data_IF_723950775355
#
_entry.id   IF_723950775355
#
_cell.length_a   1.000
_cell.length_b   1.000
_cell.length_c   1.000
_cell.angle_alpha   90.00
_cell.angle_beta   90.00
_cell.angle_gamma   90.00
#
_symmetry.space_group_name_H-M   'P 1'
#
loop_
_entity.id
_entity.type
_entity.pdbx_description
1 polymer ?
#
# COMPACT_ATOMS: atom_id res chain seq x y z
N UNK A 1 14.30 -19.12 2.85
CA UNK A 1 13.82 -17.10 2.52
C UNK A 1 12.45 -17.39 1.51
N UNK A 2 13.36 -18.53 0.17
CA UNK A 2 11.93 -18.43 -1.19
C UNK A 2 10.65 -19.36 -0.51
N UNK A 3 10.68 -20.55 0.30
CA UNK A 3 9.84 -21.28 0.93
C UNK A 3 9.17 -19.72 1.90
N UNK A 4 9.65 -19.63 2.98
CA UNK A 4 8.49 -18.61 3.22
C UNK A 4 7.92 -17.51 2.92
N UNK A 5 8.89 -17.07 1.44
CA UNK A 5 7.75 -16.34 0.75
C UNK A 5 6.06 -16.67 -0.12
N UNK A 6 6.51 -18.03 -0.64
CA UNK A 6 5.85 -18.74 -1.31
C UNK A 6 4.57 -18.97 -0.12
N UNK A 7 4.96 -19.66 0.88
CA UNK A 7 3.93 -19.57 1.95
C UNK A 7 3.17 -18.53 2.11
N UNK A 8 3.58 -17.82 2.44
CA UNK A 8 3.22 -15.97 3.05
C UNK A 8 2.11 -15.56 1.72
N UNK A 9 2.52 -15.92 0.58
CA UNK A 9 1.95 -15.65 -0.85
C UNK A 9 0.40 -16.12 -0.34
N UNK A 10 0.78 -17.51 -0.06
CA UNK A 10 -0.86 -17.92 0.11
C UNK A 10 -1.89 -17.74 0.94
N UNK A 11 -1.41 -16.98 1.69
CA UNK A 11 -2.12 -16.44 2.91
C UNK A 11 -2.59 -14.86 2.34
N UNK A 12 -1.69 -13.88 1.54
CA UNK A 12 -2.80 -12.83 0.87
C UNK A 12 -3.29 -12.59 0.01
N UNK A 13 -4.95 -11.67 0.32
CA UNK A 13 -5.87 -11.67 -0.77
C UNK A 13 -5.74 -10.25 -1.26
N UNK A 14 -6.58 -9.85 -2.09
CA UNK A 14 -6.81 -8.63 -2.29
C UNK A 14 -8.13 -8.40 -1.58
N UNK A 15 -7.88 -6.98 -1.39
CA UNK A 15 -8.99 -6.50 -0.08
C UNK A 15 -9.69 -4.75 -0.45
N UNK A 16 -10.27 -4.75 0.30
CA UNK A 16 -10.50 -3.24 0.03
C UNK A 16 -9.57 -2.26 1.19
N UNK A 17 -8.99 -0.73 0.68
CA UNK A 17 -8.86 0.00 1.72
C UNK A 17 -8.90 0.10 3.73
N UNK A 18 -8.30 -0.59 4.11
CA UNK A 18 -8.21 -1.12 5.61
C UNK A 18 -7.26 -0.94 6.51
N UNK A 19 -7.21 -0.55 7.86
CA UNK A 19 -6.11 -0.17 8.38
C UNK A 19 -4.92 -1.67 8.11
N UNK A 20 -4.02 -1.77 8.11
CA UNK A 20 -2.97 -2.86 7.88
C UNK A 20 -2.77 -2.65 6.60
N UNK A 21 -4.06 -2.86 5.55
CA UNK A 21 -3.50 -3.27 3.92
C UNK A 21 -2.65 -2.66 3.83
N UNK A 22 -1.84 -3.40 2.66
CA UNK A 22 -0.02 -3.09 2.06
C UNK A 22 -1.61 -2.26 0.92
N UNK A 23 -0.53 -1.37 0.16
CA UNK A 23 -1.36 -0.60 -0.89
C UNK A 23 0.06 -0.79 -2.32
N UNK A 24 -0.52 -1.96 -2.96
CA UNK A 24 0.68 -2.17 -4.24
C UNK A 24 0.85 -1.09 -5.21
N UNK A 25 1.04 -0.04 -5.27
CA UNK A 25 1.38 1.06 -6.49
C UNK A 25 1.88 0.71 -7.77
N UNK A 26 1.10 0.58 -8.75
CA UNK A 26 1.82 0.50 -10.28
C UNK A 26 2.33 1.71 -10.87
N UNK A 27 3.49 1.51 -11.71
CA UNK A 27 3.91 2.64 -12.69
C UNK A 27 4.61 1.27 -14.40
N UNK A 28 3.52 1.21 -15.60
CA UNK A 28 3.95 0.93 -16.34
C UNK A 28 4.29 -0.87 -16.22
N UNK A 29 2.84 -1.45 -15.53
CA UNK A 29 2.22 -2.54 -14.94
C UNK A 29 3.33 -3.22 -13.91
N UNK A 30 4.18 -2.54 -13.09
CA UNK A 30 5.25 -2.99 -12.35
C UNK A 30 4.44 -2.34 -10.76
N UNK A 31 4.96 -2.89 -10.12
CA UNK A 31 4.85 -2.22 -8.34
C UNK A 31 6.20 -1.46 -7.88
N UNK A 32 6.11 -0.14 -8.19
CA UNK A 32 6.92 0.99 -8.00
C UNK A 32 7.24 1.64 -6.57
N UNK A 33 6.26 1.37 -6.14
CA UNK A 33 6.13 1.80 -4.58
C UNK A 33 5.07 1.31 -3.60
N UNK A 34 5.09 0.86 -2.28
CA UNK A 34 4.18 0.34 -1.59
C UNK A 34 3.97 1.82 -0.47
N UNK A 35 2.75 1.40 0.09
CA UNK A 35 2.14 2.48 1.88
C UNK A 35 1.38 1.14 2.03
N UNK A 36 1.11 1.69 3.40
CA UNK A 36 0.38 0.85 4.66
C UNK A 36 -0.65 2.14 4.80
N UNK A 37 -1.93 1.39 5.24
CA UNK A 37 -3.54 1.80 4.91
C UNK A 37 -3.35 1.81 6.58
N UNK A 38 -3.23 3.18 7.22
CA UNK A 38 -3.28 3.25 8.72
C UNK A 38 -4.42 4.09 8.96
N UNK A 39 -5.17 4.20 10.19
CA UNK A 39 -6.33 5.08 10.80
C UNK A 39 -5.19 6.33 11.71
N UNK A 40 -5.76 7.01 11.03
CA UNK A 40 -5.34 8.58 11.55
C UNK A 40 -6.99 9.49 12.31
N UNK A 41 -7.28 9.69 13.23
CA UNK A 41 -8.16 10.37 13.99
C UNK A 41 -9.86 10.06 13.48
N UNK A 42 -9.87 8.71 12.84
CA UNK A 42 -11.03 7.75 11.96
C UNK A 42 -10.55 8.27 10.83
N UNK A 43 -9.77 8.88 10.13
CA UNK A 43 -9.46 8.84 8.72
C UNK A 43 -8.67 7.69 8.15
N UNK A 44 -8.86 7.30 6.82
CA UNK A 44 -8.13 5.86 6.45
C UNK A 44 -6.97 7.40 5.70
N UNK A 45 -5.74 7.10 5.68
CA UNK A 45 -4.29 7.13 5.67
C UNK A 45 -3.28 6.35 4.82
N UNK A 46 -2.84 7.03 3.90
CA UNK A 46 -1.59 5.86 3.29
C UNK A 46 -0.52 6.60 3.69
N UNK A 47 0.27 5.60 4.74
CA UNK A 47 2.15 6.06 5.08
C UNK A 47 2.76 5.28 4.24
N UNK A 48 3.20 6.23 3.52
CA UNK A 48 4.47 5.86 2.80
C UNK A 48 5.90 6.59 3.10
N UNK A 49 6.92 5.53 2.57
CA UNK A 49 8.46 6.04 3.18
C UNK A 49 8.72 6.58 1.82
N UNK A 50 8.73 7.95 1.36
CA UNK A 50 9.41 8.97 0.47
C UNK A 50 10.62 9.04 0.36
N UNK A 51 11.42 8.80 -0.62
CA UNK A 51 12.69 8.87 -0.87
C UNK A 51 13.24 11.00 -0.54
N UNK A 52 13.68 11.20 -0.02
CA UNK A 52 14.16 12.76 0.79
C UNK A 52 13.05 13.18 1.20
N UNK A 53 12.06 12.67 1.78
CA UNK A 53 10.44 13.12 2.29
C UNK A 53 10.40 12.27 2.97
N UNK A 54 11.01 11.69 3.84
CA UNK A 54 10.75 10.92 5.15
C UNK A 54 9.14 9.99 4.84
N UNK A 55 8.84 9.70 6.05
CA UNK A 55 7.73 9.01 6.17
C UNK A 55 6.05 10.27 5.72
N UNK A 56 5.31 10.12 4.69
CA UNK A 56 4.51 10.88 4.76
C UNK A 56 3.06 10.01 4.70
N UNK A 57 2.24 10.68 5.58
CA UNK A 57 0.52 10.23 5.59
C UNK A 57 -0.29 11.27 5.02
N UNK A 58 -0.80 10.44 3.59
CA UNK A 58 -1.77 11.08 2.74
C UNK A 58 -3.00 10.44 2.86
N UNK A 59 -4.35 11.61 2.53
CA UNK A 59 -5.51 10.95 2.70
C UNK A 59 -5.53 10.14 1.24
N UNK A 60 -6.18 8.91 1.67
CA UNK A 60 -6.69 8.12 0.17
C UNK A 60 -6.70 8.27 -1.17
N UNK A 61 -8.15 9.31 -1.04
CA UNK A 61 -8.04 10.27 -2.57
C UNK A 61 -7.31 10.71 -3.10
N UNK A 62 -6.34 11.27 -2.56
CA UNK A 62 -4.99 12.12 -2.60
C UNK A 62 -3.97 11.05 -3.23
N UNK A 63 -3.51 10.08 -2.31
CA UNK A 63 -2.66 9.22 -2.49
C UNK A 63 -2.89 8.10 -3.85
N UNK A 64 -4.74 7.79 -4.12
CA UNK A 64 -4.33 6.76 -5.03
C UNK A 64 -4.36 8.09 -6.35
N UNK A 65 -4.58 9.16 -6.22
CA UNK A 65 -4.37 9.70 -7.63
C UNK A 65 -3.06 9.72 -8.14
N UNK A 66 -2.02 9.82 -7.36
CA UNK A 66 -0.54 9.82 -7.58
C UNK A 66 -0.18 8.31 -8.33
N UNK A 67 -0.92 7.64 -8.91
CA UNK A 67 -0.52 6.33 -9.29
C UNK A 67 -1.44 5.86 -10.24
N UNK A 68 -1.21 5.60 -11.57
CA UNK A 68 -2.08 4.93 -12.59
C UNK A 68 -2.79 3.51 -12.05
N UNK A 69 -2.42 2.56 -11.44
CA UNK A 69 -3.55 1.81 -10.20
C UNK A 69 -2.52 1.61 -9.17
N UNK A 70 -3.62 1.22 -8.06
CA UNK A 70 -3.14 1.41 -6.67
C UNK A 70 -4.33 -0.32 -6.48
N UNK A 71 -3.67 -1.22 -6.33
CA UNK A 71 -4.32 -2.67 -5.33
C UNK A 71 -4.13 -2.92 -3.90
N UNK A 72 -5.29 -3.60 -3.35
CA UNK A 72 -5.08 -3.33 -2.13
C UNK A 72 -4.91 -4.96 -1.47
N UNK A 73 -3.81 -5.48 -0.36
CA UNK A 73 -3.50 -6.72 0.02
C UNK A 73 -3.57 -7.08 1.67
N UNK A 74 -4.08 -7.81 1.94
CA UNK A 74 -4.19 -8.14 3.15
C UNK A 74 -4.15 -9.51 3.44
#
# INVERSE_FOLDING_TARGET
>A
MADFCDEYRKQIKPCQPSPGAVAACYSGGLIGHLAVVVEINGELMAAESNPKRNITFMPMSRFERRFQKVEYYQ
#
